data_IF_859562028389
#
_entry.id   IF_859562028389
#
_cell.length_a   1.000
_cell.length_b   1.000
_cell.length_c   1.000
_cell.angle_alpha   90.00
_cell.angle_beta   90.00
_cell.angle_gamma   90.00
#
_symmetry.space_group_name_H-M   'P 1'
#
loop_
_entity.id
_entity.type
_entity.pdbx_description
1 polymer ?
#
# COMPACT_ATOMS: atom_id res chain seq x y z
N UNK A 1 -36.78 -8.19 3.20
CA UNK A 1 -35.55 -7.31 4.55
C UNK A 1 -36.63 -5.98 4.67
N UNK A 2 -36.37 -5.55 6.13
CA UNK A 2 -37.23 -4.62 6.00
C UNK A 2 -35.68 -3.41 6.63
N UNK A 3 -36.52 -2.39 5.77
CA UNK A 3 -35.95 -1.20 5.01
C UNK A 3 -34.88 -0.49 6.13
N UNK A 4 -35.50 -0.96 7.32
CA UNK A 4 -34.41 -0.31 8.45
C UNK A 4 -32.99 -0.39 8.16
N UNK A 5 -32.77 -1.62 7.45
CA UNK A 5 -31.63 -2.27 7.70
C UNK A 5 -30.69 -1.63 6.47
N UNK A 6 -30.97 -0.81 5.70
CA UNK A 6 -30.84 0.00 4.39
C UNK A 6 -29.74 0.83 4.43
N UNK A 7 -30.25 1.89 5.18
CA UNK A 7 -29.28 2.81 5.27
C UNK A 7 -27.95 2.17 6.37
N UNK A 8 -28.30 1.48 7.58
CA UNK A 8 -27.36 1.00 8.83
C UNK A 8 -25.74 0.34 7.18
N UNK A 9 -26.62 -0.21 6.50
CA UNK A 9 -25.62 -1.12 5.31
C UNK A 9 -25.30 -0.15 4.36
N UNK A 10 -25.15 0.61 4.02
CA UNK A 10 -24.87 1.84 3.03
C UNK A 10 -23.21 2.56 4.23
N UNK A 11 -23.80 3.06 5.30
CA UNK A 11 -23.02 3.19 5.85
C UNK A 11 -21.88 2.55 6.76
N UNK A 12 -22.15 1.38 6.70
CA UNK A 12 -20.87 -0.13 6.85
C UNK A 12 -19.96 0.16 5.48
N UNK A 13 -20.35 0.62 4.27
CA UNK A 13 -19.14 0.11 3.28
C UNK A 13 -17.82 1.42 3.95
N UNK A 14 -18.53 2.84 4.32
CA UNK A 14 -17.47 3.68 5.22
C UNK A 14 -16.50 2.89 6.00
N UNK A 15 -16.82 2.11 6.20
CA UNK A 15 -15.89 1.46 7.38
C UNK A 15 -13.87 0.97 6.00
N UNK A 16 -14.12 1.09 4.65
CA UNK A 16 -12.81 1.08 4.21
C UNK A 16 -12.04 2.40 4.25
N UNK A 17 -12.93 3.40 4.41
CA UNK A 17 -11.97 4.41 4.72
C UNK A 17 -11.26 4.74 6.16
N UNK A 18 -11.42 4.69 7.12
CA UNK A 18 -10.76 4.38 8.00
C UNK A 18 -9.97 3.52 8.48
N UNK A 19 -10.19 2.32 7.55
CA UNK A 19 -9.33 1.17 7.49
C UNK A 19 -7.98 1.22 6.89
N UNK A 20 -8.52 1.64 5.49
CA UNK A 20 -7.37 2.20 4.79
C UNK A 20 -6.26 3.10 5.30
N UNK A 21 -7.17 4.51 6.05
CA UNK A 21 -6.20 5.34 6.15
C UNK A 21 -5.19 4.61 7.73
N UNK A 22 -6.01 3.72 8.42
CA UNK A 22 -5.32 2.95 9.46
C UNK A 22 -3.84 2.09 9.28
N UNK A 23 -4.10 1.67 8.39
CA UNK A 23 -2.97 0.59 7.57
C UNK A 23 -1.69 1.87 7.25
N UNK A 24 -2.02 2.76 6.86
CA UNK A 24 -1.16 4.30 6.06
C UNK A 24 -0.51 4.41 7.70
N UNK A 25 -1.55 4.59 8.67
CA UNK A 25 -0.89 5.22 9.35
C UNK A 25 0.18 4.35 10.62
N UNK A 26 0.03 2.72 10.64
CA UNK A 26 0.58 2.11 11.42
C UNK A 26 1.80 1.36 10.59
N UNK A 27 2.47 2.08 9.13
CA UNK A 27 3.55 1.58 8.76
C UNK A 27 3.97 2.54 8.21
N UNK A 28 3.74 3.87 8.53
CA UNK A 28 4.04 5.02 7.63
C UNK A 28 5.95 5.29 7.92
N UNK A 29 6.47 4.72 8.98
CA UNK A 29 7.28 5.19 9.28
C UNK A 29 8.56 3.91 8.74
N UNK A 30 7.70 3.08 8.23
CA UNK A 30 8.05 1.40 7.38
C UNK A 30 8.10 1.99 6.17
N UNK A 31 7.22 2.46 5.76
CA UNK A 31 7.52 2.60 4.29
C UNK A 31 9.14 3.30 3.34
N UNK A 32 8.64 3.31 2.31
CA UNK A 32 10.22 3.81 1.92
C UNK A 32 9.96 4.94 1.27
N UNK A 33 10.65 5.97 1.51
CA UNK A 33 10.56 7.09 0.67
C UNK A 33 9.62 7.10 -0.95
N UNK A 34 10.00 6.07 -1.55
CA UNK A 34 9.43 6.10 -3.06
C UNK A 34 9.05 4.24 -2.99
N UNK A 35 7.55 4.71 -3.40
CA UNK A 35 6.90 3.30 -3.23
C UNK A 35 6.10 3.13 -4.85
N UNK A 36 6.57 1.83 -4.86
CA UNK A 36 5.87 1.19 -6.72
C UNK A 36 4.24 1.18 -6.33
N UNK A 37 4.04 1.90 -6.99
CA UNK A 37 2.17 1.95 -7.18
C UNK A 37 1.63 1.45 -8.81
N UNK A 38 2.27 1.15 -9.76
CA UNK A 38 2.17 0.68 -10.82
C UNK A 38 2.99 -0.83 -11.34
N UNK A 39 2.39 -1.54 -11.83
CA UNK A 39 2.71 -3.02 -12.03
C UNK A 39 2.56 -3.16 -13.53
N UNK A 40 3.45 -4.09 -13.95
CA UNK A 40 2.84 -4.54 -15.42
C UNK A 40 2.47 -5.41 -15.89
N UNK A 41 2.22 -6.03 -16.78
CA UNK A 41 2.12 -7.80 -17.02
C UNK A 41 2.29 -8.87 -16.07
N UNK A 42 3.59 -8.46 -16.26
CA UNK A 42 4.65 -9.73 -15.45
C UNK A 42 4.95 -9.21 -13.67
N UNK A 43 3.81 -8.49 -13.18
CA UNK A 43 4.04 -7.84 -11.99
C UNK A 43 5.12 -6.91 -11.18
N UNK A 44 5.94 -6.80 -12.39
CA UNK A 44 7.07 -5.93 -11.98
C UNK A 44 6.84 -4.31 -11.76
N UNK A 45 7.21 -3.51 -10.81
CA UNK A 45 6.76 -2.35 -10.57
C UNK A 45 7.39 -1.38 -11.69
N UNK A 46 6.80 -0.54 -12.45
CA UNK A 46 6.99 0.10 -13.53
C UNK A 46 6.55 1.24 -13.35
N UNK A 47 6.17 1.98 -12.20
CA UNK A 47 5.42 3.06 -11.78
C UNK A 47 5.62 3.42 -9.96
N UNK A 48 6.26 4.87 -10.26
CA UNK A 48 6.41 5.34 -8.65
C UNK A 48 6.11 6.48 -8.02
N UNK A 49 6.08 6.73 -7.04
CA UNK A 49 5.25 7.68 -6.38
C UNK A 49 5.95 7.98 -5.31
N UNK A 50 5.98 8.90 -4.24
CA UNK A 50 6.15 9.25 -2.66
C UNK A 50 5.60 8.68 -1.78
N UNK A 51 5.68 8.42 -0.87
CA UNK A 51 4.86 7.49 -0.31
C UNK A 51 3.57 8.62 0.63
N UNK A 52 3.74 10.16 0.27
CA UNK A 52 2.39 10.69 0.02
C UNK A 52 1.74 10.73 -0.65
N UNK A 53 2.34 10.77 -2.11
CA UNK A 53 1.37 10.80 -3.52
C UNK A 53 0.40 9.39 -3.22
N UNK A 54 1.36 8.00 -3.20
CA UNK A 54 0.69 6.73 -2.72
C UNK A 54 -0.58 6.85 -1.93
N UNK A 55 -0.44 7.74 -0.76
CA UNK A 55 -1.40 7.61 0.58
C UNK A 55 -2.54 8.53 0.01
N UNK A 56 -1.87 9.35 -0.54
CA UNK A 56 -3.09 10.43 -1.16
C UNK A 56 -4.06 9.97 -2.28
N UNK A 57 -3.23 9.57 -3.55
CA UNK A 57 -4.00 8.99 -4.32
C UNK A 57 -5.14 8.03 -4.45
N UNK A 58 -4.52 7.01 -3.34
CA UNK A 58 -5.47 5.45 -2.71
C UNK A 58 -6.13 5.91 -1.74
N UNK A 59 -6.06 7.00 -0.84
CA UNK A 59 -7.06 7.71 -0.28
C UNK A 59 -8.25 8.24 -0.94
N UNK A 60 -8.12 9.19 -1.89
CA UNK A 60 -8.77 9.75 -2.66
C UNK A 60 -9.75 9.04 -3.23
N UNK A 61 -9.01 8.23 -4.55
CA UNK A 61 -9.70 7.31 -5.18
C UNK A 61 -10.90 6.48 -4.81
N UNK A 62 -10.43 5.85 -3.12
CA UNK A 62 -11.00 5.41 -1.95
C UNK A 62 -12.41 6.72 -1.72
N UNK A 63 -12.19 7.91 -1.30
CA UNK A 63 -13.47 8.68 -0.99
C UNK A 63 -14.43 8.78 -2.29
N UNK A 64 -13.57 9.34 -3.22
CA UNK A 64 -14.65 9.05 -4.57
C UNK A 64 -15.47 7.92 -4.90
N UNK A 65 -14.63 7.33 -5.05
CA UNK A 65 -15.77 5.92 -4.94
C UNK A 65 -16.81 5.71 -3.85
N UNK A 66 -16.42 5.74 -2.25
CA UNK A 66 -17.49 5.61 -1.77
C UNK A 66 -18.59 6.85 -1.81
N UNK A 67 -18.88 8.19 -2.37
CA UNK A 67 -19.21 9.05 -2.14
C UNK A 67 -20.36 8.00 -3.92
N UNK A 68 -19.76 8.32 -4.39
CA UNK A 68 -20.46 7.51 -5.84
C UNK A 68 -21.28 6.31 -5.61
N UNK A 69 -20.82 5.75 -5.09
CA UNK A 69 -21.67 4.18 -4.33
C UNK A 69 -22.70 4.57 -3.87
N UNK A 70 -22.32 5.07 -2.96
CA UNK A 70 -23.41 5.42 -1.36
C UNK A 70 -24.79 6.70 -2.44
N UNK A 71 -24.55 7.42 -2.78
CA UNK A 71 -25.03 8.32 -3.63
C UNK A 71 -26.14 6.94 -4.92
N UNK A 72 -25.65 6.53 -5.59
CA UNK A 72 -25.77 5.35 -6.05
C UNK A 72 -26.93 4.12 -5.74
N UNK A 73 -26.39 4.05 -4.16
CA UNK A 73 -27.22 2.78 -3.90
C UNK A 73 -28.70 3.52 -3.09
N UNK A 74 -27.83 4.64 -2.32
CA UNK A 74 -29.56 5.33 -1.88
C UNK A 74 -30.46 6.42 -2.87
N UNK A 75 -30.10 6.41 -3.94
CA UNK A 75 -31.09 6.56 -5.22
C UNK A 75 -31.69 5.40 -5.62
N UNK A 76 -31.17 4.27 -5.83
CA UNK A 76 -31.28 2.74 -5.51
C UNK A 76 -33.28 2.46 -4.90
N UNK A 77 -32.22 2.42 -3.98
CA UNK A 77 -33.41 2.38 -2.91
C UNK A 77 -34.61 3.00 -2.94
N UNK A 78 -34.29 4.30 -2.98
CA UNK A 78 -35.83 5.11 -3.89
C UNK A 78 -36.36 5.01 -4.46
N UNK A 79 -35.82 4.92 -5.94
CA UNK A 79 -36.69 4.40 -7.22
C UNK A 79 -36.77 3.70 -7.10
N UNK A 80 -35.86 2.44 -7.10
CA UNK A 80 -36.15 0.59 -7.33
C UNK A 80 -35.69 -0.14 -6.00
N UNK A 81 -36.40 -0.11 -4.96
CA UNK A 81 -36.06 -0.68 -3.76
C UNK A 81 -35.96 -2.39 -4.14
N UNK A 82 -36.47 -2.84 -4.38
CA UNK A 82 -36.33 -4.40 -5.00
C UNK A 82 -34.74 -4.32 -5.89
N UNK A 83 -34.13 -3.37 -6.19
CA UNK A 83 -32.65 -3.51 -6.53
C UNK A 83 -31.67 -3.37 -5.60
N UNK A 84 -32.16 -2.67 -4.15
CA UNK A 84 -30.82 -2.48 -3.58
C UNK A 84 -30.16 -3.49 -2.96
N UNK A 85 -30.39 -4.57 -2.38
CA UNK A 85 -29.03 -5.52 -2.62
C UNK A 85 -28.23 -6.07 -3.27
N UNK A 86 -29.05 -6.26 -4.97
CA UNK A 86 -27.88 -6.34 -5.72
C UNK A 86 -27.02 -5.08 -5.87
N UNK A 87 -27.39 -4.13 -5.87
CA UNK A 87 -26.44 -2.79 -6.12
C UNK A 87 -25.69 -2.80 -5.09
N UNK A 88 -26.02 -3.25 -3.70
CA UNK A 88 -25.22 -2.82 -2.60
C UNK A 88 -23.67 -3.66 -2.44
N UNK A 89 -24.33 -5.08 -2.70
CA UNK A 89 -22.98 -6.22 -2.72
C UNK A 89 -22.01 -5.55 -4.25
N UNK A 90 -22.49 -4.69 -5.57
CA UNK A 90 -21.34 -4.78 -6.40
C UNK A 90 -21.17 -3.38 -5.84
N UNK A 91 -21.32 -2.83 -4.47
CA UNK A 91 -20.79 -1.78 -4.16
C UNK A 91 -19.66 -1.99 -3.70
N UNK A 92 -19.98 -3.33 -2.61
CA UNK A 92 -19.08 -3.69 -1.47
C UNK A 92 -18.15 -4.49 -2.53
N UNK A 93 -18.23 -5.19 -3.52
CA UNK A 93 -17.03 -6.24 -4.57
C UNK A 93 -16.34 -4.76 -4.91
N UNK A 94 -16.87 -3.72 -5.51
CA UNK A 94 -15.84 -2.73 -5.68
C UNK A 94 -15.06 -1.62 -4.81
N UNK A 95 -15.60 -1.80 -3.82
CA UNK A 95 -15.09 -1.00 -2.99
C UNK A 95 -13.80 -2.05 -2.17
N UNK A 96 -14.44 -3.08 -1.69
CA UNK A 96 -13.28 -4.18 -1.17
C UNK A 96 -11.83 -4.45 -2.33
N UNK A 97 -12.64 -4.19 -3.64
CA UNK A 97 -11.07 -4.04 -4.65
C UNK A 97 -10.27 -3.42 -4.49
N UNK A 98 -10.97 -2.22 -4.71
CA UNK A 98 -10.22 -1.13 -4.39
C UNK A 98 -9.24 -0.88 -2.97
N UNK A 99 -10.07 -1.17 -2.14
CA UNK A 99 -9.32 -1.38 -0.72
C UNK A 99 -7.94 -1.94 -0.92
N UNK A 100 -8.17 -3.51 -1.50
CA UNK A 100 -7.08 -4.44 -1.27
C UNK A 100 -6.33 -4.00 -2.18
N UNK A 101 -6.31 -3.08 -3.19
CA UNK A 101 -5.09 -2.27 -4.34
C UNK A 101 -3.98 -1.29 -3.52
N UNK A 102 -5.03 -0.75 -2.92
CA UNK A 102 -4.34 0.22 -1.91
C UNK A 102 -3.37 -0.90 -0.77
N UNK A 103 -4.18 -1.86 -0.15
CA UNK A 103 -3.59 -2.81 0.81
C UNK A 103 -2.22 -3.25 0.63
N UNK A 104 -2.72 -3.82 -0.92
CA UNK A 104 -1.68 -4.47 -1.79
C UNK A 104 -0.25 -4.10 -1.93
N UNK A 105 -0.60 -2.84 -2.37
CA UNK A 105 0.61 -2.07 -2.52
C UNK A 105 1.47 -1.25 -1.14
N UNK A 106 1.21 -1.02 -0.27
CA UNK A 106 1.67 -0.90 1.07
C UNK A 106 2.53 -2.42 1.34
N UNK A 107 2.07 -3.44 1.26
CA UNK A 107 2.21 -4.69 1.68
C UNK A 107 3.50 -5.23 0.90
N UNK A 108 3.14 -4.50 -0.88
CA UNK A 108 4.62 -5.05 -1.19
C UNK A 108 5.64 -4.25 -0.94
N UNK A 109 5.40 -2.62 -0.75
CA UNK A 109 6.43 -1.77 -0.50
C UNK A 109 6.83 -1.73 0.99
N UNK A 110 6.32 -3.02 1.52
CA UNK A 110 7.06 -3.02 3.13
C UNK A 110 8.08 -4.56 2.91
N UNK A 111 7.79 -5.10 2.26
CA UNK A 111 7.97 -6.43 2.05
C UNK A 111 9.53 -6.26 1.26
N UNK A 112 10.03 -5.32 0.29
CA UNK A 112 10.42 -4.95 -0.41
C UNK A 112 11.61 -4.26 0.04
N UNK A 113 10.81 -3.38 1.41
CA UNK A 113 12.02 -2.67 2.68
C UNK A 113 12.87 -3.36 3.57
N UNK A 114 11.96 -5.00 3.72
CA UNK A 114 12.11 -5.39 4.72
C UNK A 114 13.55 -6.75 3.81
N UNK A 115 13.45 -7.00 3.02
CA UNK A 115 14.24 -7.50 2.05
C UNK A 115 15.96 -6.85 1.49
N UNK A 116 15.20 -5.17 1.42
CA UNK A 116 16.96 -4.55 1.48
C UNK A 116 17.58 -4.23 2.87
N UNK A 117 16.77 -4.40 3.71
CA UNK A 117 17.40 -4.13 5.12
C UNK A 117 18.20 -5.07 6.05
N UNK A 118 17.38 -6.91 5.83
CA UNK A 118 17.98 -7.92 5.62
C UNK A 118 19.70 -8.10 4.84
N UNK A 119 19.44 -8.19 3.42
CA UNK A 119 20.71 -7.94 3.03
C UNK A 119 21.73 -6.85 3.45
N UNK A 120 21.30 -5.72 3.96
CA UNK A 120 22.29 -4.86 4.73
C UNK A 120 22.82 -5.64 6.24
N UNK A 121 22.06 -6.36 6.81
CA UNK A 121 22.68 -6.94 8.35
C UNK A 121 24.58 -7.73 7.91
N UNK A 122 25.10 -7.62 8.89
CA UNK A 122 26.34 -7.12 9.11
C UNK A 122 27.49 -8.01 8.34
N UNK A 123 27.31 -7.53 6.31
CA UNK A 123 28.77 -7.94 5.98
C UNK A 123 29.09 -6.06 5.45
N UNK A 124 29.72 -5.78 6.26
CA UNK A 124 30.41 -3.92 6.17
C UNK A 124 31.48 -3.75 7.44
N UNK A 125 32.07 -5.01 8.07
CA UNK A 125 33.63 -4.58 8.68
C UNK A 125 34.82 -6.13 8.50
N UNK A 126 34.95 -5.84 7.68
CA UNK A 126 36.85 -6.55 7.38
C UNK A 126 36.85 -7.25 6.30
N UNK A 127 37.43 -6.59 5.04
CA UNK A 127 38.40 -6.39 3.99
C UNK A 127 38.60 -5.30 3.71
N UNK A 128 38.67 -3.86 4.15
CA UNK A 128 39.38 -3.29 3.85
C UNK A 128 40.03 -2.49 4.88
N UNK A 129 40.86 -2.91 5.88
CA UNK A 129 41.50 -2.88 6.90
C UNK A 129 42.56 -4.06 6.67
N UNK A 130 42.15 -5.10 6.04
CA UNK A 130 43.58 -5.94 6.50
C UNK A 130 44.64 -5.99 4.99
N UNK A 131 43.94 -5.05 4.19
CA UNK A 131 44.99 -4.74 2.79
C UNK A 131 45.91 -3.57 3.36
N UNK A 132 45.69 -2.70 4.23
CA UNK A 132 46.37 -1.33 4.40
C UNK A 132 47.82 -1.97 5.37
N UNK A 133 47.46 -2.83 6.41
CA UNK A 133 48.15 -3.13 7.62
C UNK A 133 49.66 -4.48 6.90
N UNK A 134 49.80 -4.45 5.31
CA UNK A 134 50.54 -5.34 5.13
C UNK A 134 51.84 -4.73 4.12
N UNK A 135 51.72 -3.72 3.66
CA UNK A 135 52.27 -2.86 2.41
C UNK A 135 53.29 -1.95 3.54
N UNK A 136 53.91 -2.50 4.37
CA UNK A 136 55.31 -2.07 5.15
C UNK A 136 56.25 -3.42 5.03
N UNK A 137 56.56 -3.66 3.66
CA UNK A 137 57.73 -4.34 4.07
C UNK A 137 58.98 -3.30 3.83
N UNK A 138 59.94 -2.85 4.42
CA UNK A 138 61.17 -2.33 4.04
C UNK A 138 62.11 -3.68 3.12
N UNK A 139 62.06 -3.39 2.17
CA UNK A 139 63.55 -3.44 1.45
C UNK A 139 64.40 -2.52 1.84
N UNK A 140 65.11 -2.50 2.69
CA UNK A 140 66.82 -1.66 2.57
C UNK A 140 67.91 -2.87 3.24
N UNK A 141 68.48 -3.57 2.87
CA UNK A 141 69.91 -4.31 3.01
C UNK A 141 70.47 -4.74 1.77
N UNK A 142 71.65 -3.55 1.15
CA UNK A 142 72.68 -3.56 -0.07
C UNK A 142 73.96 -2.73 0.55
N UNK A 143 74.55 -3.01 0.21
CA UNK A 143 76.00 -4.19 -0.25
C UNK A 143 76.74 -4.91 0.77
#
# INVERSE_FOLDING_TARGET
MNRVWHKPAVLLMWLALPTAARIYWRVWDQLPARMAVHFDANWQPNGYTSREGAAQLGLEILVVMLVLFTVTTLIVDALKPAAFWPVLLVSYAVLGFCWYGNYSIVDFNLKAQEVHSGLQGPISKSTSQFLVANCRLPLLASP
#
